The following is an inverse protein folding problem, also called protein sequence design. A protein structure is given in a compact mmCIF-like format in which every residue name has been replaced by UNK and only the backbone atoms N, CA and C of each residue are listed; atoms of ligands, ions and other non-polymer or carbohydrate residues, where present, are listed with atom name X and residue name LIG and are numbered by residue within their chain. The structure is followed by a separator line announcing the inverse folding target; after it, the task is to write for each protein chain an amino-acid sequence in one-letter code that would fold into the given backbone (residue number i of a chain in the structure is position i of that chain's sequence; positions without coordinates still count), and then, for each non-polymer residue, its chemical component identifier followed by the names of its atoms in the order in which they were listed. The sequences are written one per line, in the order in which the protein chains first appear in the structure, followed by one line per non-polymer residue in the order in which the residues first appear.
data_IF_654931009464
#
_entry.id   IF_654931009464
#
_cell.length_a   1.000
_cell.length_b   1.000
_cell.length_c   1.000
_cell.angle_alpha   90.00
_cell.angle_beta   90.00
_cell.angle_gamma   90.00
#
_symmetry.space_group_name_H-M   'P 1'
#
loop_
_entity.id
_entity.type
_entity.pdbx_description
1 polymer ?
#
# COMPACT_ATOMS: atom_id res chain seq x y z
N UNK A 1 11.11 11.92 10.02
CA UNK A 1 10.16 10.78 10.29
C UNK A 1 10.99 9.58 11.22
N UNK A 2 10.86 9.45 11.89
CA UNK A 2 11.23 8.21 12.82
C UNK A 2 10.77 7.00 12.43
N UNK A 3 11.89 5.73 12.95
CA UNK A 3 11.33 4.77 12.60
C UNK A 3 10.42 3.52 12.70
N UNK A 4 9.43 4.80 14.05
CA UNK A 4 8.15 4.13 14.68
C UNK A 4 6.95 4.53 13.99
N UNK A 5 7.43 5.69 13.23
CA UNK A 5 6.04 6.22 12.24
C UNK A 5 6.28 5.87 11.57
N UNK A 6 6.70 5.48 10.60
CA UNK A 6 6.95 4.51 9.69
C UNK A 6 6.46 2.98 9.55
N UNK A 7 6.81 2.49 10.56
CA UNK A 7 6.26 1.30 11.51
C UNK A 7 5.10 1.08 11.21
N UNK A 8 4.41 2.46 12.15
CA UNK A 8 2.86 2.61 12.03
C UNK A 8 2.12 3.05 10.94
N UNK A 9 2.79 3.39 9.84
CA UNK A 9 1.74 3.92 8.29
C UNK A 9 1.95 2.68 7.86
N UNK A 10 3.11 1.76 7.60
CA UNK A 10 2.85 0.84 7.02
C UNK A 10 1.80 -0.63 7.78
N UNK A 11 1.71 -0.02 8.80
CA UNK A 11 0.51 -0.98 9.83
C UNK A 11 -0.56 -0.60 8.98
N UNK A 12 -1.21 0.46 8.79
CA UNK A 12 -2.20 1.07 8.23
C UNK A 12 -2.81 1.06 7.06
N UNK A 13 -1.62 1.40 6.46
CA UNK A 13 -1.95 0.73 4.80
C UNK A 13 -1.81 -0.96 4.76
N UNK A 14 -1.47 -1.74 5.35
CA UNK A 14 -1.56 -3.05 5.29
C UNK A 14 -3.02 -3.44 6.06
N UNK A 15 -3.57 -2.82 6.96
CA UNK A 15 -4.77 -3.08 7.29
C UNK A 15 -5.72 -2.72 6.10
N UNK A 16 -5.61 -1.74 5.71
CA UNK A 16 -6.19 -1.02 4.10
C UNK A 16 -6.30 -1.86 2.82
N UNK A 17 -5.06 -2.61 2.63
CA UNK A 17 -4.79 -3.69 1.24
C UNK A 17 -5.73 -5.05 2.37
N UNK A 18 -5.68 -5.47 3.16
CA UNK A 18 -6.35 -6.60 3.55
C UNK A 18 -7.97 -6.39 3.31
N UNK A 19 -8.66 -4.98 3.58
CA UNK A 19 -9.94 -4.50 3.40
C UNK A 19 -9.87 -4.93 1.70
N UNK A 20 -9.59 -3.96 1.13
CA UNK A 20 -9.92 -4.01 -0.49
C UNK A 20 -9.42 -5.74 -0.80
N UNK A 21 -8.45 -6.22 -0.69
CA UNK A 21 -7.87 -7.62 -1.23
C UNK A 21 -8.99 -8.80 -0.60
N UNK A 22 -9.04 -8.22 0.61
CA UNK A 22 -10.43 -9.59 1.53
C UNK A 22 -8.94 -10.60 2.19
N UNK A 23 -7.86 -11.25 1.48
CA UNK A 23 -7.58 -12.13 2.71
C UNK A 23 -5.54 -11.56 2.78
N UNK A 24 -5.18 -11.74 4.27
CA UNK A 24 -4.17 -11.78 4.80
C UNK A 24 -2.58 -11.60 3.23
N UNK A 25 -2.80 -13.06 2.61
CA UNK A 25 -1.76 -13.42 1.97
C UNK A 25 -1.90 -12.28 0.81
N UNK A 26 -3.15 -11.55 0.07
CA UNK A 26 -2.78 -10.97 -0.82
C UNK A 26 -2.36 -9.77 -0.86
N UNK A 27 -3.14 -8.95 0.52
CA UNK A 27 -3.07 -7.67 1.28
C UNK A 27 -0.96 -8.20 1.79
N UNK A 28 -0.34 -8.71 1.60
CA UNK A 28 1.52 -8.92 2.00
C UNK A 28 1.39 -9.14 0.61
N UNK A 29 1.26 -10.03 -0.65
CA UNK A 29 1.77 -9.92 -1.59
C UNK A 29 1.97 -8.76 -2.34
N UNK A 30 0.50 -8.01 -2.05
CA UNK A 30 0.21 -6.66 -2.80
C UNK A 30 1.49 -5.75 -2.07
N UNK A 31 1.57 -5.81 -0.96
CA UNK A 31 2.42 -4.66 -0.56
C UNK A 31 4.45 -4.86 -0.35
N UNK A 32 4.46 -5.98 -0.45
CA UNK A 32 5.74 -6.65 -0.98
C UNK A 32 6.14 -6.84 -2.21
N UNK A 33 5.31 -6.41 -3.26
CA UNK A 33 5.56 -6.87 -4.35
C UNK A 33 5.59 -5.12 -5.36
N UNK A 34 6.44 -5.40 -6.53
CA UNK A 34 6.89 -3.86 -7.23
C UNK A 34 5.30 -4.17 -7.88
N UNK A 35 5.25 -2.60 -7.87
CA UNK A 35 3.95 -1.87 -9.00
C UNK A 35 3.76 -0.70 -9.61
N UNK A 36 3.59 -0.96 -11.14
CA UNK A 36 4.16 -0.52 -12.08
C UNK A 36 3.66 1.39 -11.62
N UNK A 37 2.62 1.73 -11.19
CA UNK A 37 2.12 2.75 -10.76
C UNK A 37 3.07 3.42 -9.45
N UNK A 38 3.54 2.73 -9.08
CA UNK A 38 4.72 3.48 -7.86
C UNK A 38 5.83 3.10 -8.34
N UNK A 39 6.54 3.56 -9.87
CA UNK A 39 7.87 3.24 -10.53
C UNK A 39 8.00 2.10 -10.31
N UNK A 40 7.61 0.72 -9.85
CA UNK A 40 8.51 -0.11 -9.95
C UNK A 40 9.00 -0.78 -8.78
N UNK A 41 8.55 0.38 -7.52
CA UNK A 41 8.92 0.16 -6.07
C UNK A 41 7.30 -0.55 -5.02
N UNK A 42 8.09 -1.06 -4.51
CA UNK A 42 6.94 -1.84 -3.47
C UNK A 42 6.32 -0.85 -3.06
N UNK A 43 4.56 -1.26 -2.22
CA UNK A 43 4.02 0.03 -1.73
C UNK A 43 4.94 0.36 -0.01
N UNK A 44 5.37 -1.12 0.25
CA UNK A 44 6.08 -0.62 1.74
C UNK A 44 7.68 0.68 1.25
N UNK A 45 8.02 0.15 0.57
CA UNK A 45 9.23 1.24 -0.01
C UNK A 45 8.57 2.59 -0.04
N UNK A 46 7.26 2.71 -1.02
CA UNK A 46 6.75 3.72 -1.20
C UNK A 46 6.07 4.51 -0.22
N UNK A 47 5.92 3.88 0.33
CA UNK A 47 5.07 4.73 1.96
C UNK A 47 6.11 5.84 2.96
N UNK A 48 7.56 5.09 2.31
CA UNK A 48 8.74 6.06 2.66
C UNK A 48 8.63 7.58 2.44
N UNK A 49 7.78 7.94 1.74
CA UNK A 49 7.28 9.45 1.54
C UNK A 49 6.23 9.27 1.89
N UNK A 50 5.59 10.94 2.21
CA UNK A 50 3.89 11.30 2.22
C UNK A 50 3.68 10.99 0.54
N UNK A 51 4.37 11.65 -0.19
CA UNK A 51 3.47 11.43 -2.09
C UNK A 51 3.08 9.93 -1.94
N UNK A 52 4.53 9.01 -1.67
CA UNK A 52 4.46 7.50 -2.08
C UNK A 52 3.24 7.04 -1.41
N UNK A 53 2.88 7.15 -0.12
CA UNK A 53 1.69 6.95 0.79
C UNK A 53 0.81 7.52 0.34
N UNK A 54 0.01 8.20 -0.09
CA UNK A 54 -0.73 9.21 -0.54
C UNK A 54 -0.82 8.05 -2.26
N UNK A 55 0.25 7.58 -3.02
CA UNK A 55 -0.25 6.72 -4.13
C UNK A 55 -1.06 5.52 -4.21
N UNK A 56 -0.11 4.97 -2.44
CA UNK A 56 -0.66 3.57 -2.42
C UNK A 56 -1.89 3.81 -1.69
N UNK A 57 -2.72 4.60 -1.03
CA UNK A 57 -3.60 5.01 -0.75
C UNK A 57 -4.52 4.83 -1.96
N UNK A 58 -4.40 5.71 -2.74
CA UNK A 58 -5.11 5.59 -4.42
C UNK A 58 -5.33 4.45 -4.91
N UNK A 59 -4.33 3.35 -5.09
CA UNK A 59 -4.51 2.13 -5.28
C UNK A 59 -5.55 1.50 -4.88
N UNK A 60 -4.93 1.52 -3.62
CA UNK A 60 -6.27 0.27 -2.39
C UNK A 60 -7.76 0.84 -2.46
N UNK A 61 -7.50 2.11 -2.46
CA UNK A 61 -9.24 2.72 -2.99
C UNK A 61 -9.90 2.50 -3.74
N UNK A 62 -9.00 2.33 -5.01
CA UNK A 62 -9.84 1.75 -6.71
C UNK A 62 -9.89 0.60 -6.48
N UNK A 63 -9.00 -0.37 -6.00
CA UNK A 63 -9.32 -1.93 -5.74
C UNK A 63 -10.44 -2.05 -4.80
N UNK A 64 -10.80 -1.53 -3.75
CA UNK A 64 -11.80 -1.74 -2.81
C UNK A 64 -13.19 -1.16 -3.75
N UNK A 65 -13.46 0.03 -4.32
CA UNK A 65 -14.49 0.39 -5.04
C UNK A 65 -14.58 -0.76 -6.95
N UNK A 66 -13.76 -1.85 -6.81
CA UNK A 66 -13.87 -2.37 -7.89
C UNK A 66 -13.20 -1.39 -9.19
N UNK A 67 -12.78 -0.20 -9.25
CA UNK A 67 -12.27 0.61 -10.15
C UNK A 67 -10.88 -0.04 -10.76
N UNK A 68 -10.86 -0.31 -12.67
CA UNK A 68 -9.83 -0.58 -12.74
C UNK A 68 -8.81 0.77 -12.70
N UNK A 69 -7.73 0.25 -12.50
CA UNK A 69 -6.46 0.61 -12.18
C UNK A 69 -5.29 0.61 -13.37
#
# INVERSE_FOLDING_TARGET
MTAGEQTGQAARLFAHARRALGTKAEAREFMTSPHPELDGRTPIEAASTDSGTRRVEQILNSLENGLAI
#
